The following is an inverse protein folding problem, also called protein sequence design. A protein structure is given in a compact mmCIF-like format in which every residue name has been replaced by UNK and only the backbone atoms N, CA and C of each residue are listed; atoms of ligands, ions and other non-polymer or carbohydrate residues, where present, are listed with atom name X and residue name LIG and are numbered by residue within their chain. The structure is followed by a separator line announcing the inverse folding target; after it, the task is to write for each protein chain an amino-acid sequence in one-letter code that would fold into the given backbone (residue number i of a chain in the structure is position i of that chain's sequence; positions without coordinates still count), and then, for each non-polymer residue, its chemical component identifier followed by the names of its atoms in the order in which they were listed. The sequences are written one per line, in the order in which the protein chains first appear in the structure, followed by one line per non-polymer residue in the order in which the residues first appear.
data_IF_424494321149
#
_entry.id   IF_424494321149
#
_cell.length_a   1.000
_cell.length_b   1.000
_cell.length_c   1.000
_cell.angle_alpha   90.00
_cell.angle_beta   90.00
_cell.angle_gamma   90.00
#
_symmetry.space_group_name_H-M   'P 1'
#
loop_
_entity.id
_entity.type
_entity.pdbx_description
1 polymer ?
#
# COMPACT_ATOMS: atom_id res chain seq x y z
N UNK A 1 -16.58 -80.75 -5.37
CA UNK A 1 -16.02 -78.93 -5.65
C UNK A 1 -14.93 -78.79 -5.01
N UNK A 2 -13.93 -79.16 -6.17
CA UNK A 2 -12.32 -79.12 -5.82
C UNK A 2 -11.58 -78.29 -6.39
N UNK A 3 -10.61 -77.68 -5.59
CA UNK A 3 -9.71 -76.31 -5.68
C UNK A 3 -8.22 -77.60 -6.14
N UNK A 4 -8.25 -77.12 -7.22
CA UNK A 4 -6.86 -77.00 -7.47
C UNK A 4 -6.12 -75.61 -8.24
N UNK A 5 -4.89 -75.68 -7.54
CA UNK A 5 -3.90 -74.43 -7.86
C UNK A 5 -3.07 -75.10 -8.76
N UNK A 6 -2.38 -74.17 -9.88
CA UNK A 6 -0.91 -73.86 -10.38
C UNK A 6 -0.74 -72.95 -11.53
N UNK A 7 -0.27 -71.70 -11.10
CA UNK A 7 0.83 -71.16 -11.55
C UNK A 7 0.36 -70.15 -12.97
N UNK A 8 0.45 -68.61 -12.43
CA UNK A 8 0.78 -68.16 -13.60
C UNK A 8 2.11 -68.18 -13.79
N UNK A 9 1.99 -67.44 -15.39
CA UNK A 9 3.51 -67.39 -16.13
C UNK A 9 3.11 -66.02 -16.88
N UNK A 10 3.18 -64.57 -16.14
CA UNK A 10 3.15 -63.81 -17.71
C UNK A 10 3.91 -62.36 -17.23
N UNK A 11 5.51 -62.31 -17.70
CA UNK A 11 6.04 -61.01 -18.27
C UNK A 11 5.68 -59.46 -17.50
N UNK A 12 7.22 -59.29 -17.63
CA UNK A 12 7.70 -57.74 -17.28
C UNK A 12 6.14 -56.78 -17.73
N UNK A 13 6.21 -56.13 -16.68
CA UNK A 13 5.30 -54.96 -16.79
C UNK A 13 5.46 -54.07 -16.06
N UNK A 14 6.67 -53.76 -15.17
CA UNK A 14 6.72 -52.83 -13.92
C UNK A 14 7.09 -51.48 -14.36
N UNK A 15 7.66 -51.06 -14.99
CA UNK A 15 8.40 -49.73 -15.41
C UNK A 15 7.30 -48.73 -16.81
N UNK A 16 6.30 -49.32 -16.51
CA UNK A 16 5.79 -48.23 -17.74
C UNK A 16 4.84 -47.19 -17.29
N UNK A 17 4.22 -47.96 -16.05
CA UNK A 17 2.92 -47.04 -15.38
C UNK A 17 3.75 -45.60 -14.98
N UNK A 18 4.64 -45.57 -14.52
CA UNK A 18 5.48 -44.40 -13.50
C UNK A 18 5.95 -43.26 -14.29
N UNK A 19 5.70 -43.71 -15.58
CA UNK A 19 6.36 -42.53 -16.58
C UNK A 19 5.32 -41.80 -17.27
N UNK A 20 3.98 -42.84 -17.68
CA UNK A 20 2.93 -42.02 -17.98
C UNK A 20 1.74 -41.24 -16.72
N UNK A 21 2.05 -41.26 -16.13
CA UNK A 21 1.46 -40.57 -14.72
C UNK A 21 2.16 -39.00 -14.64
N UNK A 22 3.50 -38.90 -14.90
CA UNK A 22 4.31 -37.59 -14.90
C UNK A 22 4.30 -36.81 -16.00
N UNK A 23 3.82 -37.29 -17.25
CA UNK A 23 3.08 -36.93 -18.30
C UNK A 23 2.36 -35.64 -18.22
N UNK A 24 0.97 -36.67 -17.60
CA UNK A 24 -0.46 -35.74 -17.54
C UNK A 24 -0.02 -34.94 -16.68
N UNK A 25 0.43 -34.58 -15.47
CA UNK A 25 0.95 -33.82 -14.62
C UNK A 25 1.15 -32.37 -14.96
N UNK A 26 2.47 -32.40 -16.02
CA UNK A 26 2.34 -31.07 -16.56
C UNK A 26 1.85 -30.91 -18.17
N UNK A 27 0.84 -31.23 -18.73
CA UNK A 27 -0.14 -30.53 -19.67
C UNK A 27 -1.01 -29.99 -18.56
N UNK A 28 -1.47 -30.63 -17.36
CA UNK A 28 -2.39 -29.85 -16.63
C UNK A 28 -2.26 -28.27 -16.01
N UNK A 29 -0.69 -28.26 -15.97
CA UNK A 29 -0.21 -27.40 -15.19
C UNK A 29 -0.14 -25.98 -16.70
N UNK A 30 0.40 -26.20 -17.58
CA UNK A 30 0.17 -25.41 -18.65
C UNK A 30 -0.81 -24.57 -19.72
N UNK A 31 -2.25 -25.81 -19.37
CA UNK A 31 -3.45 -25.32 -19.42
C UNK A 31 -4.06 -23.58 -18.62
N UNK A 32 -3.73 -24.37 -17.30
CA UNK A 32 -4.06 -23.07 -16.42
C UNK A 32 -3.69 -22.20 -16.10
N UNK A 33 -2.72 -21.60 -16.67
CA UNK A 33 -2.37 -19.86 -16.57
C UNK A 33 -2.52 -19.47 -17.95
N UNK A 34 -3.06 -19.62 -19.28
CA UNK A 34 -3.73 -18.91 -20.03
C UNK A 34 -4.89 -18.60 -20.59
N UNK A 35 -5.85 -18.23 -19.01
CA UNK A 35 -6.90 -17.45 -18.64
C UNK A 35 -7.15 -16.49 -17.58
N UNK A 36 -5.95 -15.84 -17.22
CA UNK A 36 -6.15 -14.80 -16.13
C UNK A 36 -5.70 -13.77 -16.58
N UNK A 37 -4.81 -13.83 -17.78
CA UNK A 37 -4.79 -12.18 -17.77
C UNK A 37 -5.17 -11.57 -19.06
N UNK A 38 -6.25 -11.33 -19.33
CA UNK A 38 -7.21 -11.12 -20.50
C UNK A 38 -8.67 -10.13 -20.08
N UNK A 39 -9.19 -9.86 -18.63
CA UNK A 39 -10.01 -9.12 -17.93
C UNK A 39 -9.52 -8.10 -18.17
N UNK A 40 -8.50 -6.94 -18.54
CA UNK A 40 -8.15 -5.73 -18.86
C UNK A 40 -7.84 -5.55 -19.87
N UNK A 41 -7.95 -5.65 -20.41
CA UNK A 41 -8.10 -4.44 -22.31
C UNK A 41 -9.19 -4.83 -23.01
N UNK A 42 -10.35 -4.39 -23.15
CA UNK A 42 -11.68 -4.32 -23.76
C UNK A 42 -12.51 -3.33 -23.37
N UNK A 43 -12.26 -1.87 -23.15
CA UNK A 43 -12.91 -0.74 -23.12
C UNK A 43 -12.80 0.35 -23.70
N UNK A 44 -11.81 -0.20 -24.63
CA UNK A 44 -11.73 1.72 -25.73
C UNK A 44 -12.58 1.90 -26.59
N UNK A 45 -13.44 2.17 -26.24
CA UNK A 45 -14.53 3.22 -27.05
C UNK A 45 -14.23 4.48 -27.65
N UNK A 46 -14.15 4.91 -28.62
CA UNK A 46 -13.48 6.82 -28.79
C UNK A 46 -14.86 7.52 -28.54
N UNK A 47 -13.96 8.76 -27.91
CA UNK A 47 -14.69 9.88 -28.17
C UNK A 47 -14.26 11.18 -27.83
N UNK A 48 -13.48 12.20 -28.61
CA UNK A 48 -12.85 13.31 -28.44
C UNK A 48 -11.69 13.87 -27.56
N UNK A 49 -10.78 13.96 -28.17
CA UNK A 49 -9.99 15.15 -28.09
C UNK A 49 -10.35 16.41 -27.32
N UNK A 50 -10.44 16.55 -26.22
CA UNK A 50 -10.46 17.67 -25.83
C UNK A 50 -9.35 18.26 -25.50
N UNK A 51 -9.16 19.30 -25.82
CA UNK A 51 -7.80 20.38 -25.34
C UNK A 51 -7.58 20.50 -23.74
N UNK A 52 -6.71 20.05 -23.27
CA UNK A 52 -6.68 20.55 -21.53
C UNK A 52 -5.44 21.48 -21.61
N UNK A 53 -6.56 22.94 -21.61
CA UNK A 53 -5.72 24.18 -21.31
C UNK A 53 -5.63 24.26 -19.71
N UNK A 54 -4.44 24.03 -19.35
CA UNK A 54 -4.23 24.40 -18.11
C UNK A 54 -4.68 25.33 -17.75
N UNK A 55 -5.80 25.73 -17.32
CA UNK A 55 -6.31 27.11 -16.28
C UNK A 55 -5.99 26.77 -14.97
N UNK A 56 -5.10 27.56 -14.51
CA UNK A 56 -4.93 27.75 -13.36
C UNK A 56 -6.31 27.76 -12.04
N UNK A 57 -6.18 27.46 -11.24
CA UNK A 57 -7.37 26.98 -10.60
C UNK A 57 -7.58 28.51 -9.97
N UNK A 58 -9.30 28.63 -9.81
CA UNK A 58 -10.28 29.08 -9.50
C UNK A 58 -9.65 30.23 -8.14
N UNK A 59 -9.21 31.29 -7.93
CA UNK A 59 -8.95 32.38 -6.86
C UNK A 59 -10.28 32.00 -6.10
N UNK A 60 -10.77 31.30 -4.90
CA UNK A 60 -11.71 31.15 -4.24
C UNK A 60 -12.04 32.31 -3.28
N UNK A 61 -13.05 33.27 -3.84
CA UNK A 61 -13.42 34.33 -2.49
C UNK A 61 -13.55 33.54 -1.50
N UNK A 62 -12.96 35.13 -0.28
CA UNK A 62 -13.43 34.49 0.83
C UNK A 62 -15.08 34.53 1.43
N UNK A 63 -15.17 33.67 1.76
CA UNK A 63 -16.25 33.20 2.61
C UNK A 63 -16.15 32.54 3.54
N UNK A 64 -15.95 33.21 4.93
CA UNK A 64 -15.41 32.60 6.00
C UNK A 64 -16.66 31.81 6.48
N UNK A 65 -16.41 30.66 6.86
CA UNK A 65 -16.97 30.16 7.68
C UNK A 65 -15.77 29.61 8.50
N UNK A 66 -15.60 29.81 9.99
CA UNK A 66 -14.60 29.20 10.55
C UNK A 66 -14.67 28.32 11.22
N UNK A 67 -14.36 26.97 10.08
CA UNK A 67 -14.03 25.57 10.83
C UNK A 67 -12.37 25.97 10.52
N UNK A 68 -11.52 26.16 11.82
CA UNK A 68 -9.95 26.31 11.96
C UNK A 68 -9.94 24.55 11.32
N UNK A 69 -9.39 25.15 10.24
CA UNK A 69 -8.34 24.05 9.00
C UNK A 69 -7.84 22.94 10.14
N UNK A 70 -7.95 21.75 10.28
CA UNK A 70 -7.22 21.40 11.44
C UNK A 70 -5.87 20.77 10.62
N UNK A 71 -5.36 21.25 11.35
CA UNK A 71 -3.85 21.96 10.87
C UNK A 71 -3.02 20.42 11.35
N UNK A 72 -2.32 19.69 10.18
CA UNK A 72 -1.69 18.72 10.39
C UNK A 72 -0.06 19.05 11.13
N UNK A 73 0.32 18.48 12.42
CA UNK A 73 1.40 18.48 12.92
C UNK A 73 2.47 17.58 12.73
N UNK A 74 2.31 16.85 12.15
CA UNK A 74 3.28 15.41 12.25
C UNK A 74 2.55 14.39 11.22
N UNK A 75 3.10 13.95 10.15
CA UNK A 75 3.30 13.11 9.49
C UNK A 75 3.97 11.43 9.73
N UNK A 76 3.63 10.62 10.13
CA UNK A 76 4.26 9.53 10.17
C UNK A 76 4.40 8.29 9.25
N UNK A 77 5.17 7.46 8.64
CA UNK A 77 5.48 6.62 7.34
C UNK A 77 6.09 5.28 8.60
N UNK A 78 5.15 4.63 8.10
CA UNK A 78 5.56 2.93 8.72
C UNK A 78 6.47 2.04 7.89
N UNK A 79 7.13 1.30 8.81
CA UNK A 79 8.10 -0.12 7.86
C UNK A 79 8.94 0.39 7.08
N UNK A 80 9.67 1.15 7.65
CA UNK A 80 10.87 1.85 6.87
C UNK A 80 12.05 0.23 7.04
N UNK A 81 12.27 -0.20 5.80
CA UNK A 81 12.92 -1.24 6.14
C UNK A 81 14.37 -1.13 5.89
N UNK A 82 15.27 -1.73 6.62
CA UNK A 82 16.87 -1.62 7.00
C UNK A 82 17.85 -1.65 5.87
N UNK A 83 17.19 -2.04 4.33
CA UNK A 83 17.86 -2.21 3.50
C UNK A 83 18.32 -0.66 2.96
N UNK A 84 17.69 0.36 3.67
CA UNK A 84 17.17 1.40 3.61
C UNK A 84 17.97 2.50 4.11
N UNK A 85 18.27 1.82 5.32
CA UNK A 85 19.02 2.88 6.87
C UNK A 85 20.38 2.47 6.37
N UNK A 86 21.02 3.63 7.23
CA UNK A 86 22.36 3.78 6.93
C UNK A 86 22.99 2.98 8.46
N UNK A 87 21.87 2.51 9.23
CA UNK A 87 22.06 1.18 10.41
C UNK A 87 22.75 0.16 10.03
N UNK A 88 23.60 0.02 9.87
CA UNK A 88 24.12 -0.91 9.24
C UNK A 88 25.16 -2.37 10.66
N UNK A 89 24.38 -3.59 10.84
CA UNK A 89 25.16 -4.17 11.68
C UNK A 89 24.81 -3.99 13.24
N UNK A 90 23.38 -4.99 13.71
CA UNK A 90 23.10 -5.97 14.77
C UNK A 90 22.02 -6.71 14.40
N UNK A 91 22.47 -7.88 13.40
CA UNK A 91 21.36 -9.19 13.67
C UNK A 91 20.50 -9.52 14.57
N UNK A 92 19.71 -8.66 15.21
CA UNK A 92 18.33 -9.65 15.43
C UNK A 92 17.16 -8.66 15.62
N UNK A 93 16.04 -9.30 15.35
CA UNK A 93 14.32 -8.74 14.92
C UNK A 93 14.15 -7.83 14.06
N UNK A 94 13.37 -8.01 13.08
CA UNK A 94 12.96 -7.15 12.20
C UNK A 94 12.19 -5.40 13.26
N UNK A 95 13.18 -4.85 13.50
CA UNK A 95 12.43 -3.47 14.26
C UNK A 95 11.78 -2.96 13.40
N UNK A 96 10.31 -2.98 13.78
CA UNK A 96 9.54 -1.92 12.30
C UNK A 96 10.25 -0.31 13.10
N UNK A 97 10.95 -0.03 11.77
CA UNK A 97 11.45 1.61 12.31
C UNK A 97 9.85 2.51 10.92
N UNK A 98 9.77 3.55 11.76
CA UNK A 98 9.01 4.87 11.29
C UNK A 98 9.91 6.49 10.74
N UNK A 99 9.31 6.70 9.60
CA UNK A 99 9.65 8.25 9.31
C UNK A 99 8.55 8.95 10.47
N UNK A 100 9.18 10.43 10.85
CA UNK A 100 8.06 11.36 11.53
C UNK A 100 9.17 12.42 11.27
N UNK A 101 8.15 13.21 10.44
CA UNK A 101 8.14 14.26 9.36
C UNK A 101 7.48 15.64 10.09
N UNK A 102 8.02 16.70 10.80
CA UNK A 102 7.25 17.49 11.23
C UNK A 102 6.91 18.56 9.76
N UNK A 103 5.68 18.51 9.78
CA UNK A 103 5.17 19.52 8.93
C UNK A 103 5.62 21.30 8.39
N UNK A 104 5.85 21.75 9.82
CA UNK A 104 5.96 23.31 10.11
C UNK A 104 7.74 23.29 9.55
N UNK A 105 8.78 22.19 10.27
CA UNK A 105 9.80 22.68 9.80
C UNK A 105 10.51 21.72 8.70
N UNK A 106 9.91 20.58 8.40
CA UNK A 106 10.10 19.54 7.01
C UNK A 106 11.30 18.35 8.06
N UNK A 107 11.65 18.90 8.95
CA UNK A 107 12.42 17.45 9.80
C UNK A 107 12.16 16.14 10.11
N UNK A 108 12.90 15.35 9.40
CA UNK A 108 12.38 13.63 9.65
C UNK A 108 12.96 12.94 10.55
N UNK A 109 12.13 12.42 11.17
CA UNK A 109 13.37 11.62 11.97
C UNK A 109 12.93 9.99 11.93
N UNK A 110 14.09 9.51 11.86
CA UNK A 110 13.82 7.82 11.81
C UNK A 110 13.59 7.58 13.55
N UNK A 111 12.64 6.80 13.37
CA UNK A 111 12.13 6.41 15.01
C UNK A 111 12.01 4.68 15.28
N UNK A 112 12.59 4.13 16.10
CA UNK A 112 12.36 2.65 16.61
C UNK A 112 10.82 2.78 17.40
N UNK A 113 10.28 1.45 17.71
CA UNK A 113 8.85 1.21 18.47
C UNK A 113 9.26 1.75 19.84
N UNK A 114 10.28 2.07 20.44
CA UNK A 114 10.29 2.69 21.59
C UNK A 114 10.61 4.27 21.74
N UNK A 115 10.54 5.04 20.31
CA UNK A 115 10.52 6.44 20.09
C UNK A 115 12.13 6.83 20.15
N UNK A 116 12.75 6.05 20.66
CA UNK A 116 14.39 6.70 19.82
C UNK A 116 14.27 6.68 18.84
N UNK A 117 15.09 8.22 18.92
CA UNK A 117 15.51 8.73 17.42
C UNK A 117 17.00 8.12 17.02
N UNK A 118 16.46 7.73 16.16
CA UNK A 118 17.75 6.87 15.50
C UNK A 118 19.26 7.96 14.38
N UNK A 119 18.38 8.98 13.35
CA UNK A 119 18.82 9.56 12.85
C UNK A 119 17.73 10.46 12.28
N UNK A 120 18.18 11.89 11.92
CA UNK A 120 17.69 12.73 11.78
C UNK A 120 18.16 13.11 10.13
N UNK A 121 17.05 13.91 9.13
CA UNK A 121 16.88 14.28 7.80
C UNK A 121 15.78 15.30 7.26
N UNK A 122 16.18 15.69 6.62
CA UNK A 122 15.70 17.05 6.76
C UNK A 122 15.01 17.00 4.96
N UNK A 123 13.66 17.64 4.98
CA UNK A 123 13.16 17.42 3.51
C UNK A 123 13.77 19.50 3.12
N UNK A 124 14.18 19.20 1.77
CA UNK A 124 14.29 20.11 0.63
C UNK A 124 13.65 21.11 1.07
N UNK A 125 13.44 22.11 0.61
CA UNK A 125 12.12 23.03 0.49
C UNK A 125 11.15 23.22 -0.56
N UNK A 126 11.69 23.06 -1.96
CA UNK A 126 10.51 22.53 -2.76
C UNK A 126 9.70 20.99 -2.15
N UNK A 127 10.25 19.79 -1.77
CA UNK A 127 9.64 18.92 -0.63
C UNK A 127 8.53 19.01 0.61
N UNK A 128 9.02 20.60 0.90
CA UNK A 128 8.28 21.09 2.29
C UNK A 128 6.81 21.64 1.64
N UNK A 129 7.35 22.30 0.43
CA UNK A 129 6.44 23.32 0.01
C UNK A 129 5.02 22.07 -0.70
N UNK A 130 5.33 20.82 -1.25
CA UNK A 130 4.61 20.07 -1.89
C UNK A 130 3.82 19.52 -1.10
N UNK A 131 4.61 18.91 -0.02
CA UNK A 131 3.43 18.74 1.28
C UNK A 131 2.38 19.46 1.81
N UNK A 132 3.15 20.55 2.11
CA UNK A 132 1.96 22.10 2.43
C UNK A 132 1.20 21.81 1.63
N UNK A 133 1.46 22.33 -0.10
CA UNK A 133 0.19 22.28 -0.92
C UNK A 133 -0.75 21.09 -0.86
N UNK A 134 -0.23 19.43 -0.66
CA UNK A 134 -0.78 18.19 -0.48
C UNK A 134 -2.21 18.44 0.51
N UNK A 135 -1.22 19.17 1.77
CA UNK A 135 -2.14 18.86 3.42
C UNK A 135 -3.21 19.90 2.85
N UNK A 136 -2.86 21.11 2.40
CA UNK A 136 -4.05 22.13 2.25
C UNK A 136 -4.67 21.77 1.51
N UNK A 137 -4.72 21.49 0.34
CA UNK A 137 -6.28 21.17 -0.26
C UNK A 137 -6.64 20.07 0.13
N UNK A 138 -6.18 19.06 1.12
CA UNK A 138 -6.88 17.85 1.49
C UNK A 138 -7.87 17.39 2.62
N UNK A 139 -8.82 16.88 2.61
CA UNK A 139 -9.40 16.62 3.91
C UNK A 139 -9.63 14.87 4.10
N UNK A 140 -10.27 14.79 5.37
CA UNK A 140 -9.85 13.46 5.58
C UNK A 140 -11.56 12.90 5.34
N UNK A 141 -11.76 12.19 4.95
CA UNK A 141 -12.49 11.02 4.21
C UNK A 141 -13.10 9.79 5.21
N UNK A 142 -13.88 9.51 5.85
CA UNK A 142 -14.38 8.22 6.31
C UNK A 142 -15.01 7.51 5.62
N UNK A 143 -14.95 6.22 4.93
CA UNK A 143 -15.66 5.47 4.08
C UNK A 143 -17.35 5.27 4.93
N UNK A 144 -18.63 5.80 4.04
CA UNK A 144 -19.48 4.75 4.61
C UNK A 144 -19.49 3.60 4.96
N UNK A 145 -19.82 3.46 6.93
CA UNK A 145 -20.18 1.81 6.88
C UNK A 145 -21.26 1.45 6.10
N UNK A 146 -20.96 -0.20 5.53
CA UNK A 146 -22.66 -0.72 5.00
C UNK A 146 -23.02 -0.84 6.41
N UNK A 147 -24.44 -1.16 6.38
CA UNK A 147 -25.05 -1.21 7.10
C UNK A 147 -24.80 -2.87 8.35
N UNK A 148 -25.44 -3.01 9.46
CA UNK A 148 -24.81 -4.02 10.36
C UNK A 148 -25.48 -5.05 10.49
N UNK A 149 -26.19 -4.90 9.17
CA UNK A 149 -27.24 -6.51 8.73
C UNK A 149 -26.01 -6.93 7.83
N UNK A 150 -24.90 -6.63 7.01
CA UNK A 150 -23.89 -7.39 6.19
C UNK A 150 -22.58 -8.26 6.36
N UNK A 151 -22.53 -9.07 6.21
CA UNK A 151 -21.21 -10.41 6.92
C UNK A 151 -20.25 -9.70 6.26
N UNK A 152 -19.21 -9.03 7.07
CA UNK A 152 -18.26 -8.73 6.94
C UNK A 152 -16.93 -9.67 6.44
N UNK A 153 -16.31 -9.76 5.77
CA UNK A 153 -14.93 -10.88 5.77
C UNK A 153 -13.59 -9.68 6.60
N UNK A 154 -12.67 -10.53 7.01
CA UNK A 154 -11.44 -9.92 7.69
C UNK A 154 -10.56 -9.61 6.52
N UNK A 155 -10.28 -8.27 6.43
CA UNK A 155 -9.46 -8.22 5.19
C UNK A 155 -8.64 -6.81 6.03
N UNK A 156 -7.29 -7.40 6.42
CA UNK A 156 -6.69 -6.31 6.56
C UNK A 156 -5.88 -5.63 5.81
N UNK A 157 -5.21 -4.22 5.80
CA UNK A 157 -4.49 -3.41 4.72
C UNK A 157 -4.18 -2.50 5.84
N UNK A 158 -2.83 -2.78 5.44
CA UNK A 158 -2.28 -2.11 6.46
C UNK A 158 -2.47 -0.19 6.06
N UNK A 159 -2.28 0.51 7.26
CA UNK A 159 -2.03 1.86 7.10
C UNK A 159 -0.95 2.42 6.22
N UNK A 160 -0.78 3.48 5.31
CA UNK A 160 0.35 4.22 4.24
C UNK A 160 1.07 5.20 5.02
N UNK A 161 0.16 5.86 5.96
CA UNK A 161 0.56 7.16 6.14
C UNK A 161 -0.23 7.27 7.88
N UNK A 162 -0.01 7.81 8.60
CA UNK A 162 -0.60 8.66 9.74
C UNK A 162 -0.46 10.42 9.71
N UNK A 163 -1.55 10.72 9.88
CA UNK A 163 -1.36 12.12 10.20
C UNK A 163 -1.24 12.59 11.78
N UNK A 164 -1.05 13.32 12.42
CA UNK A 164 -1.18 14.36 13.75
C UNK A 164 -1.52 15.22 13.16
N UNK A 165 -3.56 15.68 14.10
CA UNK A 165 -4.30 16.49 13.56
C UNK A 165 -4.94 16.96 15.05
N UNK A 166 -4.35 17.66 15.23
CA UNK A 166 -5.23 18.35 16.65
C UNK A 166 -4.81 17.14 17.75
N UNK A 167 -3.46 16.90 17.77
CA UNK A 167 -3.12 15.66 18.62
C UNK A 167 -3.62 14.55 18.54
N UNK A 168 -4.47 13.99 17.83
CA UNK A 168 -5.34 12.86 17.22
C UNK A 168 -4.52 12.17 16.07
N UNK A 169 -4.19 10.78 16.45
CA UNK A 169 -3.25 10.65 15.16
C UNK A 169 -4.33 9.77 14.15
N UNK A 170 -4.61 10.32 12.89
CA UNK A 170 -5.51 9.76 12.16
C UNK A 170 -4.70 8.36 11.27
N UNK A 171 -5.15 7.29 11.13
CA UNK A 171 -3.90 6.57 10.27
C UNK A 171 -5.10 6.44 8.90
N UNK A 172 -4.58 6.75 7.68
CA UNK A 172 -4.78 6.40 6.89
C UNK A 172 -4.56 5.49 5.49
N UNK A 173 -5.89 4.63 5.37
CA UNK A 173 -6.07 3.86 4.45
C UNK A 173 -6.22 2.32 4.76
N UNK A 174 -6.15 2.67 6.10
CA UNK A 174 -6.36 1.43 7.45
C UNK A 174 -7.38 0.55 6.52
N UNK A 175 -7.70 -1.02 6.60
CA UNK A 175 -8.56 -1.60 6.55
C UNK A 175 -8.78 -2.30 7.21
N UNK A 176 -9.70 -2.46 8.26
CA UNK A 176 -9.48 -3.96 8.88
C UNK A 176 -11.00 -4.95 8.39
N UNK A 177 -11.81 -4.96 7.90
CA UNK A 177 -13.07 -5.30 7.06
C UNK A 177 -13.17 -5.11 5.73
N UNK A 178 -13.69 -6.61 5.16
CA UNK A 178 -14.08 -5.78 3.65
C UNK A 178 -15.07 -4.70 3.41
N UNK A 179 -16.06 -4.91 4.71
CA UNK A 179 -16.65 -3.44 4.79
C UNK A 179 -16.50 -1.69 4.92
N UNK A 180 -15.42 -1.60 4.82
CA UNK A 180 -15.20 -0.29 4.94
C UNK A 180 -14.60 0.46 6.72
N UNK A 181 -15.86 -0.27 7.13
CA UNK A 181 -15.92 0.37 8.54
C UNK A 181 -14.75 1.11 9.61
N UNK A 182 -14.99 2.85 9.59
CA UNK A 182 -13.84 2.85 10.16
C UNK A 182 -12.76 2.83 9.41
N UNK A 183 -12.79 3.07 7.89
CA UNK A 183 -11.28 3.70 6.79
C UNK A 183 -11.71 5.12 6.93
N UNK A 184 -10.60 5.53 6.85
CA UNK A 184 -10.43 6.96 7.36
C UNK A 184 -9.03 7.02 5.83
N UNK A 185 -9.02 8.17 5.08
CA UNK A 185 -8.31 7.95 3.97
C UNK A 185 -8.11 9.73 3.37
N UNK A 186 -7.57 10.59 2.87
CA UNK A 186 -7.58 11.64 1.81
C UNK A 186 -8.89 11.75 1.26
N UNK A 187 -9.34 12.61 0.90
CA UNK A 187 -10.04 12.80 -0.47
C UNK A 187 -9.85 12.86 -1.64
N UNK A 188 -10.64 12.64 -3.02
CA UNK A 188 -10.51 12.24 -4.22
C UNK A 188 -9.26 11.70 -4.81
N UNK A 189 -8.83 12.56 -5.60
CA UNK A 189 -7.51 12.60 -6.03
C UNK A 189 -6.37 12.85 -5.79
N UNK A 190 -6.55 13.36 -4.57
CA UNK A 190 -5.06 13.84 -3.87
C UNK A 190 -4.21 12.95 -2.80
N UNK A 191 -5.77 11.71 -2.59
CA UNK A 191 -5.10 10.60 -2.10
C UNK A 191 -4.32 9.49 -2.77
N UNK A 192 -4.24 9.46 -4.51
CA UNK A 192 -3.18 9.10 -4.85
C UNK A 192 -1.68 10.02 -5.07
N UNK A 193 -1.89 11.25 -5.59
CA UNK A 193 -0.40 11.47 -5.07
C UNK A 193 -0.18 12.00 -3.73
N UNK A 194 -0.60 12.04 -2.83
CA UNK A 194 -0.03 12.06 -1.03
C UNK A 194 0.14 10.42 -0.80
N UNK A 195 -0.34 9.57 -1.66
CA UNK A 195 0.48 8.02 -1.57
C UNK A 195 1.72 8.14 -2.15
N UNK A 196 2.02 8.69 -3.48
CA UNK A 196 2.92 8.82 -4.11
C UNK A 196 3.98 9.40 -3.34
N UNK A 197 3.86 10.64 -3.20
CA UNK A 197 4.56 11.31 -2.24
C UNK A 197 4.96 10.68 -1.20
N UNK A 198 4.13 10.11 -0.45
CA UNK A 198 4.74 9.09 0.70
C UNK A 198 5.83 7.91 0.38
N UNK A 199 5.26 7.09 -0.79
CA UNK A 199 6.17 6.49 -1.46
C UNK A 199 7.39 7.31 -2.28
N UNK A 200 7.57 8.40 -2.44
CA UNK A 200 9.07 9.19 -2.90
C UNK A 200 9.85 9.62 -2.01
N UNK A 201 9.09 9.73 -0.39
CA UNK A 201 9.83 9.97 0.59
C UNK A 201 10.13 9.19 1.31
N UNK A 202 9.98 7.84 1.18
CA UNK A 202 10.33 6.26 1.79
C UNK A 202 11.68 5.76 1.37
N UNK A 203 11.25 6.17 -0.38
CA UNK A 203 12.67 5.46 -0.90
C UNK A 203 14.05 6.57 -1.05
N UNK A 204 13.53 7.61 -0.80
CA UNK A 204 14.48 8.71 -0.96
C UNK A 204 15.24 9.20 -0.02
N UNK A 205 14.53 8.99 1.40
CA UNK A 205 15.05 10.15 2.77
C UNK A 205 16.06 10.26 3.21
N UNK A 206 17.13 8.90 2.55
CA UNK A 206 18.46 8.85 3.00
C UNK A 206 19.26 9.88 2.21
N UNK A 207 18.62 10.20 1.19
CA UNK A 207 19.51 11.19 -0.10
C UNK A 207 19.05 12.37 0.91
N UNK A 208 18.00 12.77 1.69
CA UNK A 208 17.43 14.23 2.07
C UNK A 208 18.59 14.66 3.41
N UNK A 209 19.19 15.47 3.14
CA UNK A 209 20.29 15.93 4.27
C UNK A 209 19.47 17.89 4.60
N UNK A 210 20.22 17.82 6.13
CA UNK A 210 19.80 19.42 6.48
C UNK A 210 20.46 20.02 5.86
N UNK A 211 20.15 21.37 5.53
CA UNK A 211 21.20 22.21 4.89
C UNK A 211 21.96 22.55 6.15
#
# INVERSE_FOLDING_TARGET
MNIAFIHYETGKKGEFVKRGLALIGILCLVLGFQNCSQSALQGQGDLASTDVSINMPPQISDEADSSMAKAVTFIEIPNISDEQTSVSAKATEVTPYRLVISTESGSIQLVDDANNVLEKRCLNSSNLSELKTILSGSSICEAEAQSDDQVCSMKYKPWYAALYVNEERVKLGEERDSCGKGRKDLCGALTDVFQAYVAHVKQHWNEMNCE
#
